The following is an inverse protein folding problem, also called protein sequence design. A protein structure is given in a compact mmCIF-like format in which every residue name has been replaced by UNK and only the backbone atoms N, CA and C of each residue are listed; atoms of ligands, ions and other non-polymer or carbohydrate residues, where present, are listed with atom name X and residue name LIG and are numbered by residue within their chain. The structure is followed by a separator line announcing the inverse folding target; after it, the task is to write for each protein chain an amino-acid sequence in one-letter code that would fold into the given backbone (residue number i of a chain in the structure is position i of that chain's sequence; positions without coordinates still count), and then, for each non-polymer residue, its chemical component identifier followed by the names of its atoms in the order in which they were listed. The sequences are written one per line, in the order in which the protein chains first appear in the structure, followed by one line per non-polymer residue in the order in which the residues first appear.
data_IF_424483191169
#
_entry.id   IF_424483191169
#
_cell.length_a   1.000
_cell.length_b   1.000
_cell.length_c   1.000
_cell.angle_alpha   90.00
_cell.angle_beta   90.00
_cell.angle_gamma   90.00
#
_symmetry.space_group_name_H-M   'P 1'
#
loop_
_entity.id
_entity.type
_entity.pdbx_description
1 polymer ?
#
# COMPACT_ATOMS: atom_id res chain seq x y z
N UNK A 1 0.92 1.10 -4.53
CA UNK A 1 1.99 1.45 -4.48
C UNK A 1 2.51 0.46 -3.27
N UNK A 2 1.68 0.45 -2.12
CA UNK A 2 2.53 -0.67 -1.29
C UNK A 2 2.98 -2.04 -1.50
N UNK A 3 1.98 -2.26 -2.10
CA UNK A 3 2.47 -4.04 -2.86
C UNK A 3 3.94 -3.98 -3.77
N UNK A 4 4.37 -3.10 -3.78
CA UNK A 4 6.16 -3.12 -4.86
C UNK A 4 7.20 -2.40 -3.38
N UNK A 5 6.94 -1.91 -2.59
CA UNK A 5 7.54 -0.80 -1.66
C UNK A 5 7.62 -2.27 -0.32
N UNK A 6 6.71 -2.68 0.17
CA UNK A 6 7.03 -3.36 1.59
C UNK A 6 7.52 -5.08 0.95
N UNK A 7 8.34 -5.46 0.63
CA UNK A 7 9.37 -6.77 0.50
C UNK A 7 9.16 -7.54 1.91
N UNK A 8 8.19 -8.50 1.99
CA UNK A 8 8.77 -9.50 3.29
C UNK A 8 9.32 -10.09 3.85
N UNK A 9 10.41 -10.44 2.80
CA UNK A 9 11.62 -11.22 2.85
C UNK A 9 12.24 -10.32 3.79
N UNK A 10 12.21 -9.03 3.70
CA UNK A 10 13.57 -8.37 4.18
C UNK A 10 13.03 -7.59 5.83
N UNK A 11 11.78 -7.98 6.06
CA UNK A 11 11.23 -8.14 7.05
C UNK A 11 11.43 -9.52 7.77
N UNK A 12 11.46 -10.16 7.09
CA UNK A 12 11.83 -12.01 7.40
C UNK A 12 13.70 -12.09 8.14
N UNK A 13 13.92 -11.30 7.21
CA UNK A 13 15.37 -10.96 7.50
C UNK A 13 15.87 -10.45 8.83
N UNK A 14 14.87 -9.82 9.28
CA UNK A 14 14.49 -9.00 11.19
C UNK A 14 13.98 -9.85 12.01
N UNK A 15 13.49 -11.13 11.36
CA UNK A 15 12.54 -12.01 11.87
C UNK A 15 11.31 -11.45 12.37
N UNK A 16 11.08 -10.72 11.66
CA UNK A 16 9.26 -10.55 11.29
C UNK A 16 8.52 -11.10 10.58
N UNK A 17 7.36 -11.65 10.74
CA UNK A 17 6.23 -11.94 9.66
C UNK A 17 5.48 -11.11 9.24
N UNK A 18 5.09 -10.40 8.15
CA UNK A 18 4.20 -9.41 7.36
C UNK A 18 3.55 -10.04 5.82
N UNK A 19 2.35 -9.38 6.01
CA UNK A 19 1.96 -10.07 4.31
C UNK A 19 1.80 -8.37 4.44
N UNK A 20 1.60 -8.39 3.07
CA UNK A 20 1.01 -6.91 2.08
C UNK A 20 -0.15 -7.17 1.36
N UNK A 21 -1.30 -6.32 1.70
CA UNK A 21 -2.60 -6.08 1.64
C UNK A 21 -3.07 -5.18 0.36
N UNK A 22 -1.46 -4.59 0.09
CA UNK A 22 -1.53 -3.86 -1.34
C UNK A 22 -2.20 -3.89 -2.08
N UNK A 23 -2.41 -3.15 -3.30
CA UNK A 23 -3.47 -3.45 -4.75
C UNK A 23 -2.93 -2.21 -5.65
N UNK A 24 -2.93 -2.69 -6.67
CA UNK A 24 -2.81 -1.04 -7.39
C UNK A 24 -3.97 -0.12 -7.14
N UNK A 25 -3.94 1.59 -7.37
CA UNK A 25 -4.98 2.21 -6.83
C UNK A 25 -5.88 2.42 -5.58
N UNK A 26 -5.27 1.67 -4.63
CA UNK A 26 -5.69 1.25 -3.38
C UNK A 26 -6.09 2.47 -2.36
N UNK A 27 -7.62 2.90 -2.52
CA UNK A 27 -7.53 3.76 -1.38
C UNK A 27 -8.32 3.58 -0.06
N UNK A 28 -7.81 4.90 1.06
CA UNK A 28 -8.49 4.20 2.51
C UNK A 28 -9.68 2.94 2.62
N UNK A 29 -10.31 4.28 1.75
CA UNK A 29 -11.17 3.22 1.38
C UNK A 29 -11.79 1.75 1.56
N UNK A 30 -11.24 1.40 0.60
CA UNK A 30 -10.70 -0.28 -0.18
C UNK A 30 -9.89 -0.79 0.92
N UNK A 31 -9.10 -0.12 1.53
CA UNK A 31 -7.98 -0.86 2.52
C UNK A 31 -9.03 -0.96 3.75
N UNK A 32 -9.90 -0.19 4.39
CA UNK A 32 -10.65 -0.25 5.45
C UNK A 32 -11.50 -1.37 5.24
N UNK A 33 -12.20 -1.79 4.46
CA UNK A 33 -13.02 -2.70 4.45
C UNK A 33 -11.93 -4.31 3.70
N UNK A 34 -10.99 -4.15 3.16
CA UNK A 34 -10.19 -5.13 2.70
C UNK A 34 -9.34 -5.98 4.44
N UNK A 35 -9.31 -4.61 5.34
CA UNK A 35 -8.55 -5.08 6.20
C UNK A 35 -9.64 -6.00 7.22
N UNK A 36 -10.78 -5.18 7.34
CA UNK A 36 -11.66 -6.13 8.03
C UNK A 36 -12.11 -7.06 7.48
N UNK A 37 -12.12 -7.60 6.14
CA UNK A 37 -12.50 -9.27 5.53
C UNK A 37 -11.08 -10.04 6.44
N UNK A 38 -9.91 -9.66 6.03
CA UNK A 38 -9.06 -10.53 6.53
C UNK A 38 -8.28 -10.30 8.01
N UNK A 39 -8.65 -9.55 8.89
CA UNK A 39 -8.15 -8.99 10.21
C UNK A 39 -7.78 -10.00 10.92
N UNK A 40 -9.14 -11.13 11.57
CA UNK A 40 -8.90 -11.79 12.04
C UNK A 40 -8.11 -13.22 12.03
N UNK A 41 -7.88 -13.48 10.43
CA UNK A 41 -7.18 -14.37 9.70
C UNK A 41 -5.73 -14.08 9.92
N UNK A 42 -5.14 -12.43 9.70
CA UNK A 42 -4.39 -12.42 9.57
C UNK A 42 -3.64 -12.00 11.14
N UNK A 43 -4.33 -11.86 12.10
CA UNK A 43 -4.25 -11.58 14.13
C UNK A 43 -2.88 -10.40 13.85
N UNK A 44 -2.72 -9.13 13.15
CA UNK A 44 -1.47 -8.48 13.23
C UNK A 44 -1.36 -7.96 14.67
N UNK A 45 0.03 -7.69 14.73
CA UNK A 45 0.51 -6.95 16.36
C UNK A 45 0.20 -6.02 16.03
N UNK A 46 1.10 -5.39 14.69
CA UNK A 46 0.74 -4.12 14.13
C UNK A 46 0.51 -3.81 12.73
N UNK A 47 -0.52 -2.47 12.35
CA UNK A 47 -1.03 -2.52 10.70
C UNK A 47 -0.04 -0.98 10.63
N UNK A 48 0.73 -1.57 9.24
CA UNK A 48 1.22 -0.03 8.57
C UNK A 48 0.39 0.06 7.23
N UNK A 49 -0.03 1.16 7.28
CA UNK A 49 -0.83 2.21 6.29
C UNK A 49 0.02 3.19 5.77
N UNK A 50 0.49 2.94 4.45
CA UNK A 50 1.05 3.31 3.32
C UNK A 50 0.00 4.29 2.51
N UNK A 51 0.22 5.38 3.11
CA UNK A 51 -0.67 6.78 2.25
C UNK A 51 0.17 7.48 1.08
N UNK A 52 -0.91 7.07 0.25
CA UNK A 52 0.00 7.58 -1.41
C UNK A 52 -1.24 9.11 -1.62
N UNK A 53 -0.39 10.14 -2.14
CA UNK A 53 -1.11 11.43 -2.20
C UNK A 53 -2.14 11.18 -3.27
N UNK A 54 -1.35 10.30 -4.54
CA UNK A 54 -2.61 10.41 -5.89
C UNK A 54 -3.48 9.24 -6.14
N UNK A 55 -4.29 8.87 -4.29
CA UNK A 55 -4.95 8.16 -4.42
C UNK A 55 -6.30 8.63 -3.52
N UNK A 56 -6.07 9.70 -2.40
CA UNK A 56 -6.95 10.39 -1.46
C UNK A 56 -7.38 10.70 -2.14
N UNK A 57 -7.86 11.12 -3.59
CA UNK A 57 -8.80 12.24 -4.04
C UNK A 57 -9.86 10.80 -4.92
N UNK A 58 -9.13 9.39 -5.10
CA UNK A 58 -10.03 9.09 -5.54
C UNK A 58 -11.14 8.30 -4.76
N UNK A 59 -12.34 8.08 -5.62
CA UNK A 59 -13.42 7.35 -5.28
C UNK A 59 -13.28 6.01 -5.00
N UNK A 60 -12.25 5.26 -5.37
CA UNK A 60 -12.17 3.62 -4.71
C UNK A 60 -12.74 2.74 -5.56
N UNK A 61 -13.16 3.09 -6.71
CA UNK A 61 -13.86 2.41 -7.89
C UNK A 61 -12.89 1.64 -8.59
N UNK A 62 -11.70 2.05 -8.76
CA UNK A 62 -10.53 1.26 -9.80
C UNK A 62 -10.27 -0.28 -9.07
N UNK A 63 -9.38 0.32 -8.20
CA UNK A 63 -8.97 -1.07 -7.09
C UNK A 63 -10.11 -1.68 -6.32
N UNK A 64 -11.43 -1.36 -6.38
CA UNK A 64 -12.64 -2.14 -6.34
C UNK A 64 -12.63 -3.10 -7.52
N UNK A 65 -12.98 -2.89 -8.60
CA UNK A 65 -12.91 -3.76 -9.64
C UNK A 65 -11.56 -5.02 -9.23
N UNK A 66 -10.55 -4.65 -9.30
CA UNK A 66 -9.34 -5.80 -8.85
C UNK A 66 -9.68 -6.69 -7.51
N UNK A 67 -10.48 -6.12 -6.52
CA UNK A 67 -10.75 -6.61 -5.09
C UNK A 67 -11.73 -7.94 -5.48
N UNK A 68 -12.91 -7.47 -6.18
CA UNK A 68 -14.34 -8.04 -6.12
C UNK A 68 -14.26 -9.14 -7.16
N UNK A 69 -13.05 -9.14 -7.85
CA UNK A 69 -12.86 -9.84 -8.60
C UNK A 69 -12.23 -11.38 -8.62
N UNK A 70 -10.66 -10.71 -7.57
CA UNK A 70 -9.39 -11.73 -6.69
C UNK A 70 -9.97 -12.40 -5.92
N UNK A 71 -10.59 -11.50 -5.06
CA UNK A 71 -11.49 -11.89 -3.56
C UNK A 71 -12.64 -13.24 -3.37
N UNK A 72 -12.32 -14.06 -2.53
CA UNK A 72 -13.69 -14.78 -2.48
C UNK A 72 -14.52 -14.06 -1.80
N UNK A 73 -15.88 -14.56 -2.14
CA UNK A 73 -17.27 -13.90 -1.38
C UNK A 73 -16.96 -13.58 -0.24
N UNK A 74 -17.07 -12.20 -0.11
CA UNK A 74 -16.87 -11.50 1.81
C UNK A 74 -18.08 -10.97 2.16
N UNK A 75 -18.95 -10.55 2.92
CA UNK A 75 -19.59 -10.00 3.15
C UNK A 75 -19.32 -8.14 3.31
N UNK A 76 -18.24 -7.74 3.11
CA UNK A 76 -17.17 -6.80 3.21
C UNK A 76 -17.45 -5.89 2.07
N UNK A 77 -17.14 -6.85 1.04
CA UNK A 77 -17.59 -6.35 -0.16
C UNK A 77 -19.05 -5.22 -0.93
N UNK A 78 -20.27 -5.73 0.37
CA UNK A 78 -21.38 -5.05 -0.11
C UNK A 78 -21.26 -3.68 0.37
N UNK A 79 -20.60 -3.86 2.15
CA UNK A 79 -20.75 -2.14 2.68
C UNK A 79 -19.64 -1.14 1.71
N UNK A 80 -18.17 -1.70 1.04
CA UNK A 80 -17.45 -1.19 0.18
C UNK A 80 -18.04 -0.78 -1.18
N UNK A 81 -18.87 -1.46 -1.48
CA UNK A 81 -19.67 -0.87 -2.97
C UNK A 81 -20.55 -0.10 -2.53
N UNK A 82 -21.09 -0.42 -1.67
CA UNK A 82 -21.96 1.20 -1.06
C UNK A 82 -21.26 2.30 -0.84
N UNK A 83 -19.88 2.29 -0.18
CA UNK A 83 -19.16 3.85 -0.16
C UNK A 83 -18.41 3.92 -1.03
N UNK A 84 -18.68 3.12 -2.19
CA UNK A 84 -17.63 3.70 -3.42
C UNK A 84 -19.27 4.57 -4.07
N UNK A 85 -20.09 4.24 -3.85
CA UNK A 85 -21.54 5.31 -4.29
C UNK A 85 -21.46 4.91 -6.06
N UNK A 86 -20.92 3.62 -6.52
CA UNK A 86 -21.15 4.26 -8.28
C UNK A 86 -22.07 2.54 -8.19
N UNK A 87 -22.90 2.34 -9.76
CA UNK A 87 -23.72 1.70 -10.00
C UNK A 87 -22.55 0.59 -9.93
N UNK A 88 -21.43 0.69 -10.69
CA UNK A 88 -20.44 -0.53 -11.25
C UNK A 88 -19.94 -0.90 -9.91
N UNK A 89 -19.78 -0.52 -8.56
CA UNK A 89 -19.11 -0.94 -7.61
C UNK A 89 -21.01 -2.13 -7.41
N UNK A 90 -21.87 -1.86 -7.27
CA UNK A 90 -23.22 -2.22 -6.87
C UNK A 90 -23.03 -3.88 -7.86
N UNK A 91 -23.01 -3.69 -9.09
CA UNK A 91 -22.94 -4.45 -10.30
C UNK A 91 -21.94 -5.72 -10.30
N UNK A 92 -20.60 -5.18 -9.57
CA UNK A 92 -19.48 -5.88 -9.18
C UNK A 92 -19.72 -7.22 -7.72
N UNK A 93 -20.07 -6.33 -6.98
CA UNK A 93 -20.76 -7.06 -5.66
C UNK A 93 -21.79 -8.06 -5.84
N UNK A 94 -22.72 -7.74 -6.66
CA UNK A 94 -23.98 -8.54 -7.21
C UNK A 94 -23.42 -10.04 -7.95
N UNK A 95 -22.60 -9.60 -9.04
CA UNK A 95 -22.01 -10.45 -10.04
C UNK A 95 -21.52 -11.43 -9.00
N UNK A 96 -20.53 -11.19 -8.57
CA UNK A 96 -19.46 -11.94 -7.48
C UNK A 96 -20.18 -12.65 -6.16
N UNK A 97 -21.47 -12.10 -5.79
CA UNK A 97 -22.55 -12.93 -4.77
C UNK A 97 -23.16 -13.62 -5.81
N UNK A 98 -23.66 -13.82 -7.28
CA UNK A 98 -24.25 -14.84 -7.68
C UNK A 98 -23.27 -15.97 -8.59
N UNK A 99 -21.87 -15.25 -8.54
CA UNK A 99 -21.10 -16.33 -8.50
C UNK A 99 -20.51 -17.01 -7.30
N UNK A 100 -20.51 -16.59 -6.30
CA UNK A 100 -20.45 -17.60 -4.89
C UNK A 100 -21.68 -18.49 -4.80
N UNK A 101 -22.61 -18.17 -4.96
CA UNK A 101 -23.88 -18.76 -5.43
C UNK A 101 -23.93 -20.51 -6.19
N UNK A 102 -23.69 -20.06 -7.28
CA UNK A 102 -23.07 -21.04 -7.96
C UNK A 102 -21.96 -22.07 -8.00
N UNK A 103 -21.46 -21.82 -7.17
CA UNK A 103 -19.86 -22.16 -6.97
C UNK A 103 -18.71 -22.19 -8.18
N UNK A 104 -19.22 -21.12 -8.68
CA UNK A 104 -17.99 -20.48 -9.95
C UNK A 104 -17.01 -19.37 -9.95
N UNK A 105 -16.54 -18.90 -9.08
CA UNK A 105 -15.92 -17.88 -8.42
C UNK A 105 -14.85 -18.12 -8.73
N UNK A 106 -14.19 -19.49 -8.85
CA UNK A 106 -12.79 -19.37 -9.57
C UNK A 106 -12.93 -19.92 -11.06
N UNK A 107 -13.55 -19.63 -11.48
CA UNK A 107 -14.01 -18.74 -13.15
C UNK A 107 -13.69 -17.87 -13.31
N UNK A 108 -13.44 -16.90 -12.37
CA UNK A 108 -13.09 -15.39 -12.28
C UNK A 108 -11.65 -15.41 -11.72
N UNK A 109 -10.72 -15.06 -12.53
CA UNK A 109 -9.16 -14.61 -11.89
C UNK A 109 -8.65 -13.90 -13.03
N UNK A 110 -8.08 -12.68 -12.26
CA UNK A 110 -7.22 -11.44 -13.32
C UNK A 110 -5.92 -12.79 -13.34
N UNK A 111 -5.41 -12.14 -14.94
CA UNK A 111 -4.38 -12.83 -15.29
C UNK A 111 -2.73 -11.67 -14.90
N UNK A 112 -1.56 -12.57 -14.27
CA UNK A 112 -0.82 -11.59 -13.78
C UNK A 112 -0.44 -10.98 -15.33
N UNK A 113 -0.04 -9.43 -15.00
CA UNK A 113 0.72 -9.05 -16.02
C UNK A 113 2.41 -9.28 -16.43
N UNK A 114 2.38 -9.03 -17.68
CA UNK A 114 3.62 -9.17 -18.22
C UNK A 114 4.67 -8.68 -17.97
N UNK A 115 6.04 -9.08 -17.46
CA UNK A 115 7.02 -8.07 -16.59
C UNK A 115 6.73 -8.32 -15.15
N UNK A 116 6.00 -8.82 -14.76
CA UNK A 116 5.87 -8.96 -13.52
C UNK A 116 5.78 -9.97 -12.42
N UNK A 117 6.12 -10.49 -11.23
CA UNK A 117 6.81 -11.12 -10.65
C UNK A 117 5.93 -10.87 -9.19
N UNK A 118 5.06 -12.06 -9.12
CA UNK A 118 4.48 -12.23 -7.48
C UNK A 118 5.50 -12.80 -6.60
N UNK A 119 5.66 -12.18 -5.52
CA UNK A 119 6.69 -13.32 -4.47
C UNK A 119 5.40 -13.25 -3.12
N UNK A 120 5.29 -14.75 -2.59
CA UNK A 120 4.52 -14.95 -1.47
C UNK A 120 4.08 -14.08 -0.12
N UNK A 121 3.34 -13.51 0.29
CA UNK A 121 2.70 -12.58 1.02
C UNK A 121 2.42 -11.37 0.69
N UNK A 122 2.00 -11.12 -0.71
CA UNK A 122 1.69 -10.01 -1.17
C UNK A 122 2.33 -8.86 -1.75
N UNK A 123 3.92 -9.23 -2.24
CA UNK A 123 4.86 -8.19 -2.62
C UNK A 123 5.12 -8.52 -4.46
N UNK A 124 5.33 -7.64 -5.27
CA UNK A 124 5.32 -7.68 -6.81
C UNK A 124 7.00 -6.88 -6.70
N UNK A 125 7.15 -7.60 -7.91
CA UNK A 125 8.63 -6.96 -8.05
C UNK A 125 8.56 -7.00 -9.79
N UNK A 126 9.62 -6.18 -10.50
CA UNK A 126 9.57 -6.30 -12.14
C UNK A 126 10.66 -7.00 -12.45
N UNK A 127 9.94 -7.78 -12.90
CA UNK A 127 10.93 -9.25 -13.46
C UNK A 127 12.53 -8.70 -14.72
N UNK A 128 12.14 -7.06 -14.89
CA UNK A 128 13.40 -6.71 -15.40
C UNK A 128 14.25 -5.55 -14.94
N UNK A 129 15.44 -5.62 -14.28
CA UNK A 129 16.14 -4.56 -13.60
C UNK A 129 17.53 -4.78 -14.48
N UNK A 130 18.47 -3.29 -14.66
CA UNK A 130 19.43 -3.39 -15.50
C UNK A 130 20.50 -3.95 -14.17
N UNK A 131 21.59 -4.43 -14.50
CA UNK A 131 22.72 -4.87 -13.57
C UNK A 131 22.94 -3.41 -12.22
N UNK A 132 22.89 -2.34 -12.64
CA UNK A 132 22.80 -0.83 -11.96
C UNK A 132 21.86 -0.55 -11.14
N UNK A 133 20.35 -1.06 -11.24
CA UNK A 133 19.04 -0.96 -10.66
C UNK A 133 18.56 0.28 -11.36
N UNK A 134 19.31 0.86 -13.10
CA UNK A 134 18.06 1.55 -13.76
C UNK A 134 17.54 0.79 -14.41
N UNK A 135 16.23 1.44 -15.14
CA UNK A 135 15.47 1.04 -15.61
C UNK A 135 14.85 2.00 -17.30
N UNK A 136 14.38 1.50 -18.15
CA UNK A 136 14.55 1.72 -19.45
C UNK A 136 13.69 2.91 -19.17
N UNK A 137 12.88 3.31 -18.02
CA UNK A 137 12.41 4.77 -18.21
C UNK A 137 13.16 6.06 -17.94
N UNK A 138 13.88 5.70 -17.13
CA UNK A 138 15.07 6.75 -16.91
C UNK A 138 15.69 7.08 -18.22
N UNK A 139 15.83 6.17 -18.84
CA UNK A 139 16.26 6.56 -19.60
C UNK A 139 15.54 7.02 -21.41
N UNK A 140 14.28 7.00 -21.11
CA UNK A 140 13.46 7.38 -21.96
C UNK A 140 12.41 8.64 -21.62
N UNK A 141 12.95 9.17 -20.56
CA UNK A 141 12.20 10.50 -20.33
C UNK A 141 13.46 11.78 -19.99
N UNK A 142 13.47 12.77 -21.25
CA UNK A 142 13.97 13.71 -21.12
C UNK A 142 13.49 14.84 -20.06
N UNK A 143 14.89 15.68 -18.99
CA UNK A 143 14.78 16.21 -18.61
C UNK A 143 13.63 17.57 -18.89
N UNK A 144 13.37 17.84 -20.24
CA UNK A 144 12.93 18.74 -20.66
C UNK A 144 11.36 17.90 -20.34
N UNK A 145 10.88 17.20 -19.81
CA UNK A 145 9.41 15.90 -19.95
C UNK A 145 8.85 17.12 -18.69
N UNK A 146 9.73 17.24 -17.80
CA UNK A 146 9.23 17.08 -16.21
C UNK A 146 9.09 19.33 -15.79
N UNK A 147 9.82 19.51 -16.74
CA UNK A 147 9.77 21.03 -16.75
C UNK A 147 8.95 21.71 -17.48
N UNK A 148 7.77 20.38 -18.33
CA UNK A 148 7.18 20.63 -19.05
C UNK A 148 5.25 20.61 -18.10
N UNK A 149 5.74 19.71 -17.10
CA UNK A 149 4.39 19.26 -15.73
C UNK A 149 4.37 20.44 -15.10
N UNK A 150 2.86 21.14 -15.31
CA UNK A 150 2.19 21.99 -14.25
C UNK A 150 2.37 21.45 -13.13
N UNK A 151 2.46 21.39 -11.80
CA UNK A 151 2.84 21.20 -10.50
C UNK A 151 0.72 21.20 -10.35
N UNK A 152 0.42 19.95 -9.47
CA UNK A 152 -1.36 20.17 -9.41
C UNK A 152 -1.77 20.35 -8.10
N UNK A 153 -2.83 21.02 -7.42
CA UNK A 153 -2.99 20.77 -6.39
C UNK A 153 -4.07 19.61 -5.74
N UNK A 154 -3.51 18.77 -4.99
CA UNK A 154 -4.46 17.85 -4.62
C UNK A 154 -5.44 17.99 -3.08
N UNK A 155 -6.65 17.67 -3.57
CA UNK A 155 -7.87 17.69 -2.57
C UNK A 155 -8.15 16.48 -2.09
N UNK A 156 -7.60 15.97 -0.83
CA UNK A 156 -7.88 14.69 -0.38
C UNK A 156 -9.75 14.62 -0.28
N UNK A 157 -10.70 13.52 -0.35
CA UNK A 157 -11.91 13.23 -0.85
C UNK A 157 -12.00 12.90 0.86
N UNK A 158 -13.20 14.02 1.20
CA UNK A 158 -13.55 13.63 2.49
C UNK A 158 -14.02 12.42 2.86
N UNK A 159 -14.76 10.95 1.75
CA UNK A 159 -14.85 9.86 1.92
C UNK A 159 -13.55 8.95 2.57
N UNK A 160 -12.02 9.65 1.84
CA UNK A 160 -11.40 8.83 1.85
C UNK A 160 -10.25 8.89 3.47
N UNK A 161 -10.42 10.48 3.93
CA UNK A 161 -10.05 10.84 5.12
C UNK A 161 -11.03 10.48 6.37
N UNK A 162 -12.40 10.49 6.13
CA UNK A 162 -13.31 9.82 6.80
C UNK A 162 -12.68 7.77 6.95
N UNK A 163 -12.53 7.25 5.97
CA UNK A 163 -12.15 6.33 6.04
C UNK A 163 -10.44 5.52 6.71
N UNK A 164 -9.75 6.61 6.24
CA UNK A 164 -8.80 6.59 7.03
C UNK A 164 -8.98 5.99 8.45
N UNK A 165 -10.19 7.48 8.87
CA UNK A 165 -9.71 7.30 10.67
C UNK A 165 -10.36 5.99 10.93
N UNK A 166 -11.54 5.83 9.86
CA UNK A 166 -12.80 4.45 10.21
C UNK A 166 -11.35 3.06 10.33
N UNK A 167 -10.63 2.84 9.91
CA UNK A 167 -9.03 2.56 9.65
C UNK A 167 -8.61 2.41 10.99
N UNK A 168 -8.34 3.51 11.28
CA UNK A 168 -7.14 3.77 12.60
C UNK A 168 -8.20 3.25 13.79
N UNK A 169 -9.59 3.81 14.10
CA UNK A 169 -10.38 3.39 14.82
C UNK A 169 -10.46 1.77 14.96
N UNK A 170 -10.56 1.11 14.16
CA UNK A 170 -11.01 -0.48 14.25
C UNK A 170 -9.71 -1.12 13.99
N UNK A 171 -8.59 -0.32 13.87
CA UNK A 171 -7.24 -1.26 14.67
C UNK A 171 -7.06 -0.73 16.10
N UNK A 172 -7.43 0.50 16.86
CA UNK A 172 -7.01 0.49 18.16
C UNK A 172 -8.66 -0.37 18.62
N UNK A 173 -9.36 -0.32 18.42
CA UNK A 173 -10.59 -0.66 19.41
C UNK A 173 -10.27 -2.66 19.27
N UNK A 174 -9.44 -3.08 18.34
CA UNK A 174 -9.06 -4.56 18.09
C UNK A 174 -7.36 -4.17 19.21
N UNK A 175 -7.22 -3.61 19.93
CA UNK A 175 -6.02 -3.46 21.06
C UNK A 175 -4.66 -4.06 20.16
N UNK A 176 -4.56 -2.94 19.01
CA UNK A 176 -3.20 -3.75 18.01
C UNK A 176 -2.74 -2.24 17.66
N UNK A 177 -1.40 -2.09 16.95
CA UNK A 177 -1.00 -0.90 16.78
C UNK A 177 -1.26 -0.51 15.48
N UNK A 178 -1.44 0.63 15.01
CA UNK A 178 -0.97 1.21 14.09
C UNK A 178 -0.09 2.44 13.62
N UNK A 179 0.53 2.29 12.55
CA UNK A 179 1.99 3.20 12.13
C UNK A 179 0.96 4.01 10.76
N UNK A 180 0.59 5.26 10.26
CA UNK A 180 0.35 6.37 9.25
C UNK A 180 2.16 6.47 8.36
N UNK A 181 2.03 5.82 7.32
CA UNK A 181 3.29 5.94 6.68
C UNK A 181 3.25 6.72 5.23
N UNK A 182 3.60 7.34 4.63
CA UNK A 182 4.20 7.98 3.57
C UNK A 182 5.06 7.48 2.87
N UNK A 183 5.49 6.56 2.08
CA UNK A 183 7.04 5.98 1.48
C UNK A 183 8.03 7.05 0.93
N UNK A 184 8.76 7.22 0.83
CA UNK A 184 9.68 7.41 -0.22
C UNK A 184 9.30 7.89 -2.17
N UNK A 185 9.07 9.24 -2.18
CA UNK A 185 8.68 9.00 -3.85
C UNK A 185 9.70 9.53 -4.24
N UNK A 186 10.17 9.58 -5.79
CA UNK A 186 11.08 9.60 -6.13
C UNK A 186 10.70 11.79 -6.26
N UNK A 187 11.93 12.50 -6.13
CA UNK A 187 12.14 13.81 -6.28
C UNK A 187 11.01 14.37 -7.51
N UNK A 188 10.95 13.95 -8.35
CA UNK A 188 10.53 14.63 -9.16
C UNK A 188 8.77 14.10 -9.61
N UNK A 189 8.68 13.20 -8.70
CA UNK A 189 7.22 12.85 -8.29
C UNK A 189 7.12 13.77 -7.61
N UNK A 190 7.60 14.23 -6.51
CA UNK A 190 6.93 15.11 -5.46
C UNK A 190 6.76 16.56 -6.23
N UNK A 191 7.44 16.81 -6.70
CA UNK A 191 7.53 18.31 -7.26
C UNK A 191 6.31 18.24 -8.02
N UNK A 192 5.37 17.23 -8.63
CA UNK A 192 4.24 17.10 -9.36
C UNK A 192 2.95 17.49 -8.43
N UNK A 193 3.41 17.84 -7.08
CA UNK A 193 2.23 17.76 -5.86
C UNK A 193 2.30 19.35 -5.53
N UNK A 194 1.84 20.64 -6.07
CA UNK A 194 2.35 22.13 -5.58
C UNK A 194 1.85 22.18 -4.28
N UNK A 195 0.44 21.34 -3.45
CA UNK A 195 0.08 21.49 -2.25
C UNK A 195 0.53 20.49 -1.26
N UNK A 196 1.89 19.55 -1.30
CA UNK A 196 2.42 18.29 -0.67
C UNK A 196 2.12 18.80 0.73
N UNK A 197 2.48 20.00 1.20
CA UNK A 197 2.52 20.25 2.64
C UNK A 197 0.94 20.20 3.27
N UNK A 198 -0.04 20.49 2.68
CA UNK A 198 -1.29 20.48 3.33
C UNK A 198 -1.80 19.69 3.23
N UNK A 199 -1.32 18.33 2.04
CA UNK A 199 -1.61 17.05 2.04
C UNK A 199 -1.15 15.70 3.01
N UNK A 200 0.01 16.55 3.19
CA UNK A 200 0.93 15.59 4.19
C UNK A 200 0.59 16.21 5.87
N UNK A 201 0.21 17.38 5.99
CA UNK A 201 -0.69 18.55 7.08
C UNK A 201 -2.08 17.28 7.52
N UNK A 202 -2.58 17.69 6.68
CA UNK A 202 -4.34 16.43 6.72
C UNK A 202 -3.82 15.13 7.08
N UNK A 203 -3.07 14.75 7.09
CA UNK A 203 -2.30 13.13 7.54
C UNK A 203 -2.20 13.03 8.91
N UNK A 204 -0.65 14.22 9.03
CA UNK A 204 -0.29 14.24 10.75
C UNK A 204 -0.83 15.01 11.21
N UNK A 205 -2.07 15.72 11.04
CA UNK A 205 -3.61 16.20 11.77
C UNK A 205 -4.29 14.82 12.11
N UNK A 206 -4.75 13.86 11.36
CA UNK A 206 -5.38 12.70 11.65
C UNK A 206 -4.17 12.00 12.37
N UNK A 207 -3.44 11.87 12.32
CA UNK A 207 -2.70 11.19 13.04
C UNK A 207 -2.70 11.38 14.67
N UNK A 208 -1.98 12.79 14.65
CA UNK A 208 -2.15 13.57 15.90
C UNK A 208 -3.58 13.22 16.92
N UNK A 209 -4.58 13.35 15.61
CA UNK A 209 -6.08 13.23 16.95
C UNK A 209 -6.47 11.96 17.03
N UNK A 210 -5.82 11.02 16.37
CA UNK A 210 -6.58 9.83 17.09
C UNK A 210 -4.81 9.44 18.07
N UNK A 211 -3.75 9.75 18.10
CA UNK A 211 -2.73 9.51 18.85
C UNK A 211 -1.91 8.30 18.16
N UNK A 212 -1.83 8.56 17.00
CA UNK A 212 -0.76 7.70 16.27
C UNK A 212 0.31 8.01 15.68
N UNK A 213 1.06 7.04 15.26
CA UNK A 213 3.00 7.41 15.03
C UNK A 213 2.59 7.77 13.07
N UNK A 214 2.81 8.65 12.68
CA UNK A 214 2.71 8.95 11.08
C UNK A 214 4.91 9.20 10.77
N UNK A 215 4.71 8.57 10.06
CA UNK A 215 6.16 8.44 9.31
C UNK A 215 6.37 9.05 8.04
N UNK A 216 6.47 10.16 7.71
CA UNK A 216 6.91 10.92 6.30
C UNK A 216 8.22 10.79 5.82
N UNK A 217 8.45 9.85 5.26
CA UNK A 217 9.57 9.54 4.67
C UNK A 217 9.94 10.28 3.63
N UNK A 218 9.29 11.20 2.65
CA UNK A 218 9.74 12.11 2.52
C UNK A 218 10.52 13.21 2.70
N UNK A 219 10.17 13.61 4.34
CA UNK A 219 10.78 14.32 4.88
C UNK A 219 12.16 13.54 5.35
N UNK A 220 12.25 12.29 5.14
CA UNK A 220 13.41 11.42 5.83
C UNK A 220 14.80 11.72 4.81
N UNK A 221 15.79 12.81 4.92
CA UNK A 221 16.98 12.03 4.24
C UNK A 221 17.36 10.36 3.81
N UNK A 222 17.43 9.80 2.60
CA UNK A 222 17.45 8.71 2.64
C UNK A 222 18.67 8.71 1.58
N UNK A 223 19.58 7.78 1.35
CA UNK A 223 20.67 7.85 0.01
C UNK A 223 19.66 7.08 -1.45
N UNK A 224 18.85 7.51 -1.61
CA UNK A 224 17.80 7.38 -2.89
C UNK A 224 18.72 7.96 -3.69
N UNK A 225 18.06 7.41 -5.32
CA UNK A 225 18.43 8.19 -6.31
C UNK A 225 17.63 7.63 -7.22
N UNK A 226 16.94 8.44 -8.10
CA UNK A 226 16.17 8.31 -9.18
C UNK A 226 16.28 7.45 -9.89
N UNK A 227 17.21 7.39 -10.65
CA UNK A 227 17.55 6.48 -11.42
C UNK A 227 17.73 4.67 -11.34
N UNK A 228 18.45 5.02 -10.12
CA UNK A 228 18.91 3.34 -9.67
C UNK A 228 18.02 2.80 -8.50
N UNK A 229 17.71 3.72 -7.71
CA UNK A 229 16.76 3.33 -6.73
C UNK A 229 15.17 2.97 -7.03
N UNK A 230 14.25 3.79 -7.98
CA UNK A 230 13.26 3.74 -8.32
C UNK A 230 12.98 2.96 -9.47
N UNK A 231 11.75 2.34 -9.94
CA UNK A 231 11.79 1.57 -11.13
C UNK A 231 10.75 2.69 -11.96
N UNK A 232 9.68 3.69 -11.23
CA UNK A 232 9.66 4.90 -12.05
C UNK A 232 9.36 6.41 -11.35
N UNK A 233 8.23 6.85 -11.81
CA UNK A 233 8.65 7.94 -10.47
C UNK A 233 7.52 8.02 -9.21
N UNK A 234 7.10 6.35 -8.89
CA UNK A 234 6.14 6.31 -8.00
C UNK A 234 6.39 5.36 -7.35
N UNK A 235 7.40 4.44 -7.82
CA UNK A 235 7.90 3.02 -7.47
C UNK A 235 9.23 3.03 -6.98
N UNK A 236 9.45 2.72 -5.78
CA UNK A 236 10.53 2.15 -5.08
C UNK A 236 11.28 0.40 -6.50
N UNK A 237 11.92 0.50 -6.89
CA UNK A 237 12.53 -0.83 -7.23
C UNK A 237 13.41 -1.61 -6.04
N UNK A 238 14.16 -2.69 -6.13
CA UNK A 238 14.21 -3.89 -5.21
C UNK A 238 15.50 -3.18 -4.26
N UNK A 239 16.54 -2.14 -5.08
CA UNK A 239 17.49 -1.93 -4.62
C UNK A 239 17.33 -0.50 -3.90
N UNK A 240 16.36 0.14 -3.91
CA UNK A 240 15.88 1.55 -3.13
C UNK A 240 14.98 0.70 -1.83
N UNK A 241 13.97 -0.23 -2.00
CA UNK A 241 13.61 -1.01 -1.26
C UNK A 241 14.04 -1.43 -0.01
N UNK A 242 15.49 -1.96 -0.62
CA UNK A 242 16.67 -2.20 0.49
C UNK A 242 17.10 -1.39 1.18
N UNK A 243 17.26 0.00 0.80
CA UNK A 243 17.67 1.04 1.56
C UNK A 243 16.61 1.12 2.48
N UNK A 244 15.49 1.82 2.30
CA UNK A 244 14.29 2.32 2.70
C UNK A 244 13.97 1.15 4.01
N UNK A 245 13.68 0.28 3.57
CA UNK A 245 12.89 -0.74 5.12
C UNK A 245 13.71 -1.28 6.27
N UNK A 246 15.05 -1.11 6.26
CA UNK A 246 15.92 -1.34 7.12
C UNK A 246 15.78 0.47 7.82
N UNK A 247 15.20 1.32 7.75
CA UNK A 247 15.47 2.50 8.14
C UNK A 247 13.99 2.49 8.75
N UNK A 248 12.94 2.20 8.17
CA UNK A 248 11.63 1.82 9.12
C UNK A 248 11.49 1.12 9.76
N UNK A 249 12.49 -0.28 9.89
CA UNK A 249 12.00 -0.79 10.86
C UNK A 249 12.67 -0.44 12.23
N UNK A 250 14.34 0.06 11.88
CA UNK A 250 14.72 0.65 12.72
C UNK A 250 13.86 2.19 13.37
N UNK A 251 13.30 3.03 13.03
CA UNK A 251 12.13 4.26 13.63
C UNK A 251 11.22 3.25 14.06
N UNK A 252 10.62 2.40 13.90
CA UNK A 252 9.40 1.18 14.43
C UNK A 252 10.05 1.16 15.37
N UNK A 253 11.22 0.21 15.98
CA UNK A 253 11.82 0.27 16.68
C UNK A 253 12.06 0.78 18.17
N UNK A 254 12.69 2.26 17.74
CA UNK A 254 13.05 3.45 18.27
C UNK A 254 11.48 4.07 18.78
N UNK A 255 10.79 4.01 17.95
CA UNK A 255 9.04 4.08 18.88
C UNK A 255 8.56 3.55 19.33
N UNK A 256 9.08 2.10 19.96
CA UNK A 256 8.68 1.08 20.90
C UNK A 256 7.04 0.04 19.75
N UNK A 257 7.36 0.34 18.41
CA UNK A 257 6.42 0.07 17.30
C UNK A 257 6.34 -1.86 17.48
N UNK A 258 7.81 -2.01 17.31
CA UNK A 258 8.43 -3.24 17.07
C UNK A 258 8.93 -3.53 18.28
N UNK A 259 8.73 -5.16 18.30
CA UNK A 259 9.45 -5.19 19.54
C UNK A 259 11.34 -5.15 19.63
N UNK A 260 12.17 -5.47 20.23
CA UNK A 260 13.48 -5.70 19.70
C UNK A 260 14.27 -6.66 18.86
N UNK A 261 15.11 -6.54 17.96
CA UNK A 261 15.75 -7.37 17.51
C UNK A 261 15.96 -8.26 18.44
N UNK A 262 15.15 -9.53 17.99
CA UNK A 262 15.30 -10.80 18.99
C UNK A 262 16.07 -12.03 18.22
N UNK A 263 16.67 -12.41 18.60
CA UNK A 263 17.61 -13.83 18.43
C UNK A 263 16.85 -14.46 17.12
N UNK A 264 16.99 -14.70 15.84
CA UNK A 264 16.01 -15.78 14.85
C UNK A 264 15.14 -16.69 15.72
N UNK A 265 13.77 -16.44 15.68
CA UNK A 265 12.66 -17.40 15.99
C UNK A 265 13.15 -18.66 14.67
N UNK A 266 13.63 -19.54 14.68
CA UNK A 266 13.29 -20.62 13.94
C UNK A 266 12.37 -21.14 14.01
N UNK A 267 11.90 -21.56 12.65
CA UNK A 267 10.58 -22.97 12.55
C UNK A 267 9.45 -22.14 12.47
N UNK A 268 8.57 -21.74 11.17
CA UNK A 268 7.58 -22.12 11.20
C UNK A 268 7.44 -22.28 9.23
N UNK A 269 8.48 -23.24 8.96
CA UNK A 269 8.19 -24.62 8.14
C UNK A 269 6.70 -25.45 8.76
N UNK A 270 5.64 -25.13 8.90
CA UNK A 270 4.71 -26.15 8.21
C UNK A 270 3.48 -25.63 7.22
N UNK A 271 3.55 -25.99 6.25
CA UNK A 271 2.58 -26.28 5.07
C UNK A 271 1.74 -26.83 5.77
N UNK A 272 0.39 -26.52 4.83
CA UNK A 272 -0.26 -27.13 4.72
C UNK A 272 -2.25 -26.46 4.49
N UNK A 273 -2.96 -27.18 3.82
CA UNK A 273 -2.55 -27.61 2.41
C UNK A 273 -3.35 -26.47 1.85
#
# INVERSE_FOLDING_TARGET
HCYRTHDPRIYAEEGYSSFNLGTTGQTPLNSYFLLRAYFEQLDPELVVLDLNYHVIDRDGLESFYDLVVNMPYRRELWPMAFAINSPHAINGVVSKWLLHLSGRESDLRQEAQDGEAYIPRGYVEFSSYLENGATDYYEAVDEAYYDAITPADITPAAVQLYYLEKLIEFVQRKNKKIVLLTKPEARENLQLIANYDEVAGAFADIARKHGVLFLDFNRIDLPLDSNRHFHDKEYLNPFGVRIFIPEFIRRLRAEGMLPPAGKTVSNMDREQP
#
